data_IF_648929856428
#
_entry.id   IF_648929856428
#
_cell.length_a   1.000
_cell.length_b   1.000
_cell.length_c   1.000
_cell.angle_alpha   90.00
_cell.angle_beta   90.00
_cell.angle_gamma   90.00
#
_symmetry.space_group_name_H-M   'P 1'
#
loop_
_entity.id
_entity.type
_entity.pdbx_description
1 polymer ?
#
# COMPACT_ATOMS: atom_id res chain seq x y z
N UNK A 1 9.96 -15.87 12.33
CA UNK A 1 8.77 -16.34 11.30
C UNK A 1 8.43 -15.06 10.46
N UNK A 2 8.98 -15.11 9.40
CA UNK A 2 8.76 -13.93 8.39
C UNK A 2 6.59 -13.34 8.28
N UNK A 3 5.90 -12.81 8.30
CA UNK A 3 4.60 -12.36 9.03
C UNK A 3 3.99 -12.22 7.59
N UNK A 4 5.60 -11.30 6.44
CA UNK A 4 5.14 -11.36 5.35
C UNK A 4 4.90 -12.51 4.27
N UNK A 5 5.43 -13.57 4.57
CA UNK A 5 4.34 -14.61 4.31
C UNK A 5 3.58 -15.30 3.86
N UNK A 6 2.85 -15.10 5.25
CA UNK A 6 1.72 -15.15 5.01
C UNK A 6 0.59 -13.82 4.97
N UNK A 7 1.02 -13.21 4.47
CA UNK A 7 0.34 -12.11 3.60
C UNK A 7 -0.08 -12.25 1.96
N UNK A 8 0.88 -12.66 1.74
CA UNK A 8 1.45 -12.78 0.08
C UNK A 8 0.64 -14.27 -0.20
N UNK A 9 0.45 -15.12 0.72
CA UNK A 9 -0.18 -16.65 0.67
C UNK A 9 -1.98 -16.17 0.62
N UNK A 10 -2.44 -16.98 -0.63
CA UNK A 10 -4.00 -17.09 -0.54
C UNK A 10 -4.40 -17.45 0.23
N UNK A 11 -5.44 -16.81 1.33
CA UNK A 11 -6.44 -17.67 1.67
C UNK A 11 -7.01 -18.98 1.68
N UNK A 12 -6.27 -19.49 2.17
CA UNK A 12 -7.55 -20.70 1.73
C UNK A 12 -8.20 -20.90 2.32
N UNK A 13 -9.48 -20.56 1.44
CA UNK A 13 -11.09 -20.88 2.02
C UNK A 13 -11.36 -22.25 2.59
N UNK A 14 -11.32 -22.78 3.87
CA UNK A 14 -11.68 -24.11 4.68
C UNK A 14 -13.06 -23.88 4.52
N UNK A 15 -13.80 -23.93 3.82
CA UNK A 15 -14.85 -24.40 3.52
C UNK A 15 -15.49 -25.04 5.04
N UNK A 16 -15.60 -24.64 6.09
CA UNK A 16 -16.25 -25.33 7.37
C UNK A 16 -17.57 -26.29 7.47
N UNK A 17 -17.61 -27.58 6.65
CA UNK A 17 -18.28 -28.03 6.71
C UNK A 17 -18.76 -28.77 7.95
N UNK A 18 -20.18 -28.67 8.40
CA UNK A 18 -20.63 -28.73 10.17
C UNK A 18 -20.77 -30.10 10.05
N UNK A 19 -19.89 -31.12 10.56
CA UNK A 19 -19.43 -32.15 11.08
C UNK A 19 -20.21 -32.60 12.32
N UNK A 20 -21.42 -33.21 12.30
CA UNK A 20 -22.50 -33.98 13.30
C UNK A 20 -21.35 -35.04 14.01
N UNK A 21 -21.35 -35.12 15.05
CA UNK A 21 -20.67 -36.10 16.21
C UNK A 21 -21.34 -37.49 15.84
N UNK A 22 -21.07 -38.71 15.57
CA UNK A 22 -21.37 -39.93 16.06
C UNK A 22 -19.87 -40.43 15.71
N UNK A 23 -19.66 -41.31 16.99
CA UNK A 23 -18.38 -41.91 17.42
C UNK A 23 -18.06 -43.30 16.87
N UNK A 24 -17.28 -44.01 16.28
CA UNK A 24 -17.03 -45.23 16.56
C UNK A 24 -15.66 -46.08 15.60
N UNK A 25 -14.97 -46.28 16.60
CA UNK A 25 -14.22 -47.78 15.71
C UNK A 25 -12.20 -47.44 14.87
N UNK A 26 -11.75 -47.98 15.34
CA UNK A 26 -9.97 -47.92 15.14
C UNK A 26 -9.70 -48.27 13.75
N UNK A 27 -8.45 -47.80 13.53
CA UNK A 27 -7.20 -48.52 13.16
C UNK A 27 -6.82 -48.41 11.34
N UNK A 28 -5.57 -48.02 11.42
CA UNK A 28 -4.63 -47.86 9.97
C UNK A 28 -5.08 -46.76 9.10
N UNK A 29 -3.34 -45.58 8.92
CA UNK A 29 -2.90 -45.63 7.62
C UNK A 29 -3.95 -45.49 6.60
N UNK A 30 -3.48 -43.63 6.38
CA UNK A 30 -2.68 -43.63 4.88
C UNK A 30 -2.79 -41.78 4.96
N UNK A 31 -1.87 -41.67 4.84
CA UNK A 31 -0.97 -40.34 4.45
C UNK A 31 -1.48 -39.57 3.55
N UNK A 32 -2.79 -38.42 3.74
CA UNK A 32 -3.29 -37.45 3.02
C UNK A 32 -2.29 -36.22 3.31
N UNK A 33 -1.65 -35.98 2.76
CA UNK A 33 -1.02 -34.79 2.55
C UNK A 33 -1.82 -34.16 1.45
N UNK A 34 -2.71 -33.74 1.80
CA UNK A 34 -3.70 -32.78 0.28
C UNK A 34 -2.67 -31.93 0.09
N UNK A 35 -2.41 -32.70 -1.56
CA UNK A 35 -1.99 -31.49 -2.61
C UNK A 35 -2.97 -30.35 -2.51
N UNK A 36 -2.65 -29.33 -2.25
CA UNK A 36 -3.19 -28.09 -1.75
C UNK A 36 -3.06 -27.40 -3.48
N UNK A 37 -3.68 -27.65 -4.46
CA UNK A 37 -3.08 -26.82 -5.88
C UNK A 37 -3.46 -25.69 -5.68
N UNK A 38 -2.47 -24.59 -4.74
CA UNK A 38 -2.54 -23.09 -5.09
C UNK A 38 -2.91 -22.95 -6.20
N UNK A 39 -3.90 -22.17 -6.40
CA UNK A 39 -4.38 -21.79 -7.32
C UNK A 39 -3.30 -20.69 -7.81
N UNK A 40 -2.80 -20.17 -9.33
CA UNK A 40 -2.41 -19.50 -9.37
C UNK A 40 -2.88 -17.99 -9.66
N UNK A 41 -2.31 -17.36 -8.67
CA UNK A 41 -2.55 -15.71 -8.48
C UNK A 41 -3.03 -15.27 -9.60
N UNK A 42 -4.63 -14.60 -10.01
CA UNK A 42 -4.69 -14.14 -11.48
C UNK A 42 -4.10 -12.61 -11.34
N UNK A 43 -3.32 -12.30 -12.77
CA UNK A 43 -3.19 -11.00 -13.49
C UNK A 43 -2.56 -10.04 -11.94
N UNK A 44 -3.77 -9.90 -11.68
CA UNK A 44 -4.40 -8.39 -10.77
C UNK A 44 -3.58 -9.01 -10.01
N UNK A 45 -3.73 -10.08 -8.87
CA UNK A 45 -2.95 -10.56 -7.97
C UNK A 45 -1.81 -10.63 -7.70
N UNK A 46 -1.33 -10.58 -9.23
CA UNK A 46 0.53 -10.82 -9.61
C UNK A 46 0.98 -9.67 -9.55
N UNK A 47 0.20 -8.77 -10.26
CA UNK A 47 1.06 -7.04 -10.51
C UNK A 47 0.58 -6.55 -8.80
N UNK A 48 -0.49 -6.93 -8.30
CA UNK A 48 -0.77 -6.47 -6.83
C UNK A 48 0.52 -7.14 -5.95
N UNK A 49 0.71 -8.30 -5.79
CA UNK A 49 2.38 -8.87 -5.37
C UNK A 49 3.49 -8.07 -5.64
N UNK A 50 3.83 -8.11 -6.89
CA UNK A 50 4.66 -7.78 -7.15
C UNK A 50 5.15 -6.37 -6.71
N UNK A 51 4.06 -5.72 -7.14
CA UNK A 51 4.15 -4.15 -6.82
C UNK A 51 4.44 -4.04 -5.07
N UNK A 52 3.59 -4.82 -4.21
CA UNK A 52 3.73 -5.02 -2.93
C UNK A 52 5.40 -5.69 -2.24
N UNK A 53 6.08 -6.38 -3.05
CA UNK A 53 7.11 -6.65 -3.33
C UNK A 53 8.07 -5.46 -3.66
N UNK A 54 7.85 -4.68 -4.23
CA UNK A 54 8.83 -3.61 -4.91
C UNK A 54 8.73 -2.73 -3.85
N UNK A 55 7.95 -2.18 -3.00
CA UNK A 55 7.41 -1.22 -2.00
C UNK A 55 8.20 -1.81 -0.34
N UNK A 56 8.12 -3.18 -0.38
CA UNK A 56 8.82 -3.61 0.76
C UNK A 56 10.31 -3.36 0.61
N UNK A 57 10.80 -3.98 -0.60
CA UNK A 57 11.94 -3.58 -1.08
C UNK A 57 12.82 -2.51 -0.65
N UNK A 58 12.08 -1.36 -1.27
CA UNK A 58 12.00 0.25 -1.19
C UNK A 58 12.26 0.61 0.69
N UNK A 59 11.10 0.01 1.56
CA UNK A 59 11.16 0.21 3.16
C UNK A 59 12.29 -0.31 3.64
N UNK A 60 13.07 -1.79 2.81
CA UNK A 60 14.18 -2.34 3.71
C UNK A 60 15.42 -1.46 3.55
N UNK A 61 15.23 -1.08 1.76
CA UNK A 61 16.70 -0.35 1.67
C UNK A 61 16.55 0.90 2.87
N UNK A 62 16.00 1.30 2.93
CA UNK A 62 15.56 2.44 3.43
C UNK A 62 15.73 3.01 5.18
N UNK A 63 15.28 0.97 5.47
CA UNK A 63 15.49 0.90 6.93
C UNK A 63 17.04 1.16 7.25
N UNK A 64 18.15 0.82 6.39
CA UNK A 64 19.27 1.43 6.89
C UNK A 64 20.07 2.80 6.99
N UNK A 65 19.27 3.51 6.53
CA UNK A 65 19.44 5.15 6.27
C UNK A 65 18.65 5.46 6.93
N UNK A 66 17.58 5.53 7.21
CA UNK A 66 16.69 5.83 8.21
C UNK A 66 16.84 5.83 9.80
N UNK A 67 17.85 4.57 10.02
CA UNK A 67 18.42 4.48 11.45
C UNK A 67 16.60 3.96 12.04
N UNK A 68 15.53 3.50 11.10
CA UNK A 68 14.38 3.77 12.29
C UNK A 68 14.55 2.03 11.64
N UNK A 69 13.31 1.41 12.81
CA UNK A 69 12.67 0.39 12.54
C UNK A 69 11.40 0.78 11.64
N UNK A 70 10.99 -0.30 10.19
CA UNK A 70 9.96 -0.13 9.70
C UNK A 70 8.35 0.17 10.36
N UNK A 71 8.53 0.17 11.80
CA UNK A 71 7.73 -0.32 12.83
C UNK A 71 7.40 1.46 13.38
N UNK A 72 7.97 2.42 13.23
CA UNK A 72 7.85 3.54 13.36
C UNK A 72 7.95 4.24 12.14
N UNK A 73 7.16 4.38 10.81
CA UNK A 73 7.45 4.98 9.45
C UNK A 73 6.41 5.87 9.58
N UNK A 74 6.36 6.69 8.82
CA UNK A 74 4.91 7.47 8.79
C UNK A 74 4.72 7.43 7.63
N UNK A 75 3.79 6.61 6.53
CA UNK A 75 3.27 6.69 4.76
C UNK A 75 2.34 7.78 5.22
N UNK A 76 2.71 8.28 3.82
CA UNK A 76 1.37 9.26 3.58
C UNK A 76 1.21 8.83 2.34
N UNK A 77 0.11 8.47 2.03
CA UNK A 77 -1.03 8.54 0.35
C UNK A 77 -1.83 9.48 0.44
N UNK A 78 -1.07 10.06 -1.58
CA UNK A 78 -1.58 11.39 -1.55
C UNK A 78 -2.49 11.16 -3.47
N UNK A 79 -2.85 10.96 -3.69
CA UNK A 79 -4.59 11.56 -4.95
C UNK A 79 -5.19 10.57 -5.06
N UNK A 80 -6.09 9.27 -5.74
CA UNK A 80 -6.93 8.60 -5.37
C UNK A 80 -7.07 7.56 -4.33
N UNK A 81 -7.49 7.87 -3.28
CA UNK A 81 -7.49 6.88 -2.23
C UNK A 81 -9.02 5.76 -2.56
N UNK A 82 -10.14 6.53 -3.17
CA UNK A 82 -11.40 5.85 -3.20
C UNK A 82 -11.14 4.64 -4.33
N UNK A 83 -10.22 5.02 -5.21
CA UNK A 83 -10.59 3.70 -6.10
C UNK A 83 -9.01 3.07 -6.72
N UNK A 84 -8.25 3.72 -5.60
CA UNK A 84 -6.74 3.29 -5.62
C UNK A 84 -6.79 1.66 -5.59
N UNK A 85 -7.05 0.73 -6.19
CA UNK A 85 -7.20 -0.65 -5.57
C UNK A 85 -5.37 -0.96 -5.31
N UNK A 86 -4.46 -0.64 -5.12
CA UNK A 86 -3.16 -0.42 -4.64
C UNK A 86 -2.61 -0.08 -3.46
N UNK A 87 -3.58 1.45 -3.37
CA UNK A 87 -3.49 1.97 -1.98
C UNK A 87 -4.60 1.27 -0.80
N UNK A 88 -5.63 0.59 -0.94
CA UNK A 88 -6.30 -0.17 -0.10
C UNK A 88 -5.26 -1.28 -0.33
N UNK A 89 -5.14 -2.08 -1.09
CA UNK A 89 -3.92 -2.98 -0.81
C UNK A 89 -2.84 -3.23 0.14
N UNK A 90 -2.36 -1.89 0.07
CA UNK A 90 -1.05 -1.46 0.72
C UNK A 90 -1.07 -1.10 1.73
N UNK A 91 -2.25 -0.09 2.44
CA UNK A 91 -2.52 -0.09 3.49
C UNK A 91 -3.34 -0.96 4.08
N UNK A 92 -4.22 -1.74 3.85
CA UNK A 92 -4.44 -3.39 4.31
C UNK A 92 -3.37 -4.38 5.00
N UNK A 93 -2.15 -4.25 4.09
CA UNK A 93 -1.01 -5.20 4.36
C UNK A 93 -0.21 -4.63 5.40
N UNK A 94 -0.03 -2.97 5.42
CA UNK A 94 0.47 -1.96 6.06
C UNK A 94 0.23 -2.49 7.64
N UNK A 95 -1.26 -2.25 7.80
CA UNK A 95 -1.98 -2.65 9.10
C UNK A 95 -1.61 -3.88 9.73
N UNK A 96 -1.45 -5.09 8.94
CA UNK A 96 -0.98 -6.23 9.56
C UNK A 96 0.61 -6.92 10.10
N UNK A 97 1.27 -5.59 9.47
CA UNK A 97 2.56 -5.33 10.28
C UNK A 97 2.08 -4.48 11.72
N UNK A 98 2.58 -4.77 12.65
CA UNK A 98 2.34 -3.88 14.14
C UNK A 98 3.31 -3.02 14.16
N UNK A 99 3.28 -2.47 12.88
CA UNK A 99 5.04 -1.72 12.90
C UNK A 99 4.67 -0.66 11.16
N UNK A 100 3.35 -0.25 11.60
CA UNK A 100 3.07 0.96 10.44
C UNK A 100 2.00 2.11 11.28
N UNK A 101 2.96 2.30 12.51
CA UNK A 101 1.56 3.17 13.61
C UNK A 101 0.84 4.17 12.77
N UNK A 102 2.08 5.11 11.50
CA UNK A 102 1.19 6.37 11.03
C UNK A 102 0.87 5.86 9.83
N UNK A 103 0.05 6.33 8.91
CA UNK A 103 -0.83 6.51 8.24
C UNK A 103 -1.49 7.82 8.05
N UNK A 104 -1.20 8.47 6.59
CA UNK A 104 -1.88 9.74 6.51
C UNK A 104 -2.42 9.85 4.71
N UNK A 105 -3.78 9.87 4.96
CA UNK A 105 -4.20 10.07 3.77
C UNK A 105 -4.62 11.63 3.48
N UNK A 106 -4.46 12.14 2.39
CA UNK A 106 -4.46 12.96 1.49
C UNK A 106 -5.00 12.59 0.19
N UNK A 107 -6.66 12.94 -0.05
CA UNK A 107 -7.58 12.42 -1.39
C UNK A 107 -9.14 12.41 -1.17
N UNK A 108 -9.33 11.77 -2.21
CA UNK A 108 -10.83 11.39 -2.13
C UNK A 108 -11.04 10.42 -0.92
N UNK A 109 -11.82 10.50 -0.27
CA UNK A 109 -12.23 9.58 1.00
C UNK A 109 -13.27 7.96 0.65
N UNK A 110 -11.90 6.97 0.68
CA UNK A 110 -12.99 5.60 0.62
C UNK A 110 -11.36 4.82 0.81
N UNK A 111 -11.05 4.96 1.51
CA UNK A 111 -10.47 4.00 2.43
C UNK A 111 -10.91 3.37 3.63
N UNK A 112 -11.03 2.80 3.95
CA UNK A 112 -12.12 2.68 5.13
C UNK A 112 -10.93 2.76 6.33
N UNK A 113 -11.51 3.82 7.09
CA UNK A 113 -10.71 4.16 8.44
C UNK A 113 -10.04 3.01 9.50
N UNK A 114 -8.70 3.03 9.38
CA UNK A 114 -8.64 2.08 10.60
C UNK A 114 -8.26 3.01 11.56
N UNK A 115 -7.75 1.66 12.88
CA UNK A 115 -7.71 2.82 14.25
C UNK A 115 -6.15 3.80 13.96
N UNK A 116 -5.30 3.19 13.15
CA UNK A 116 -3.53 3.86 13.45
C UNK A 116 -3.80 5.26 11.62
N UNK A 117 -4.76 5.13 11.19
CA UNK A 117 -5.17 6.56 10.59
C UNK A 117 -5.08 7.77 11.15
N UNK A 118 -4.08 8.19 11.12
CA UNK A 118 -3.73 9.35 11.94
C UNK A 118 -4.19 10.70 11.85
N UNK A 119 -3.98 11.27 10.07
CA UNK A 119 -4.70 12.45 9.43
C UNK A 119 -5.20 11.67 8.26
N UNK A 120 -6.48 12.27 7.82
CA UNK A 120 -7.53 12.26 6.67
C UNK A 120 -7.54 13.79 6.13
N UNK A 121 -7.46 13.86 5.06
CA UNK A 121 -7.10 15.47 4.89
C UNK A 121 -7.30 15.27 3.16
N UNK A 122 -7.86 17.07 2.72
CA UNK A 122 -7.89 16.90 1.52
C UNK A 122 -6.60 17.46 1.21
N UNK A 123 -5.98 18.31 1.87
CA UNK A 123 -4.84 18.72 1.41
C UNK A 123 -2.74 18.44 1.96
N UNK A 124 -2.18 18.89 1.40
CA UNK A 124 -0.93 18.66 1.45
C UNK A 124 -0.18 20.04 2.68
N UNK A 125 0.02 19.54 3.85
CA UNK A 125 0.30 20.42 5.08
C UNK A 125 1.44 20.03 5.13
N UNK A 126 2.43 21.75 5.55
CA UNK A 126 3.83 21.57 6.03
C UNK A 126 3.73 20.31 6.79
N UNK A 127 3.01 20.98 8.25
CA UNK A 127 3.09 19.74 9.18
C UNK A 127 2.84 17.98 9.02
N UNK A 128 2.19 17.83 7.53
CA UNK A 128 2.21 16.41 6.89
C UNK A 128 3.51 15.71 6.25
N UNK A 129 4.37 16.85 5.85
CA UNK A 129 5.43 16.69 4.92
C UNK A 129 6.78 16.86 6.22
N UNK A 130 6.50 16.79 6.86
CA UNK A 130 7.79 17.09 7.88
C UNK A 130 7.98 15.97 8.99
N UNK A 131 6.36 15.29 8.65
CA UNK A 131 6.72 14.08 9.37
C UNK A 131 6.31 12.65 8.59
N UNK A 132 6.31 12.97 7.01
CA UNK A 132 6.48 11.78 5.78
C UNK A 132 7.56 11.23 6.35
N UNK A 133 7.95 9.59 6.45
CA UNK A 133 8.91 8.85 5.99
C UNK A 133 9.24 8.47 4.41
N UNK A 134 7.64 7.82 4.40
CA UNK A 134 7.27 7.48 2.67
C UNK A 134 6.07 8.38 2.24
N UNK A 135 6.10 9.01 1.12
CA UNK A 135 5.24 9.97 0.46
C UNK A 135 5.00 8.71 -0.79
N UNK A 136 3.75 8.15 -0.76
CA UNK A 136 3.31 7.40 -2.10
C UNK A 136 2.01 8.28 -2.50
N UNK A 137 2.65 8.38 -3.41
CA UNK A 137 1.27 9.48 -4.86
C UNK A 137 1.13 8.18 -5.53
N UNK A 138 -0.10 8.71 -6.18
CA UNK A 138 -1.06 8.15 -7.27
C UNK A 138 -1.73 9.04 -8.07
N UNK A 139 -1.95 8.47 -9.22
CA UNK A 139 -2.61 9.45 -10.22
C UNK A 139 -4.48 9.10 -10.09
N UNK A 140 -4.82 10.60 -9.96
CA UNK A 140 -6.10 10.45 -10.39
C UNK A 140 -6.62 10.27 -11.78
N UNK A 141 -7.43 9.83 -11.76
CA UNK A 141 -8.03 9.23 -12.72
C UNK A 141 -9.19 9.89 -12.85
N UNK A 142 -9.60 10.47 -14.43
CA UNK A 142 -10.76 10.82 -14.68
C UNK A 142 -11.55 9.87 -15.16
N UNK A 143 -11.51 8.33 -15.14
CA UNK A 143 -12.14 7.75 -15.88
C UNK A 143 -13.06 6.99 -14.95
N UNK A 144 -12.50 7.39 -13.76
CA UNK A 144 -13.38 6.77 -12.26
C UNK A 144 -14.20 7.20 -11.27
N UNK A 145 -14.34 8.55 -11.92
CA UNK A 145 -15.36 9.53 -11.60
C UNK A 145 -16.67 9.35 -11.99
N UNK A 146 -17.81 9.34 -11.17
CA UNK A 146 -19.01 8.97 -11.66
C UNK A 146 -19.87 10.70 -11.96
N UNK A 147 -18.88 11.48 -11.46
CA UNK A 147 -19.57 12.99 -11.73
C UNK A 147 -18.06 13.86 -11.97
N UNK A 148 -17.68 14.47 -13.33
CA UNK A 148 -16.98 15.52 -13.41
C UNK A 148 -16.31 16.78 -12.84
N UNK A 149 -17.56 17.23 -12.33
CA UNK A 149 -17.26 18.29 -10.98
C UNK A 149 -16.75 17.74 -10.05
N UNK A 150 -16.75 16.60 -9.69
CA UNK A 150 -15.61 16.37 -8.44
C UNK A 150 -14.21 15.80 -9.22
N UNK A 151 -14.28 15.59 -10.47
CA UNK A 151 -13.25 15.21 -10.99
C UNK A 151 -12.25 16.29 -11.13
N UNK A 152 -12.89 17.60 -11.42
CA UNK A 152 -12.50 19.06 -11.57
C UNK A 152 -11.83 20.08 -10.35
N UNK A 153 -12.55 19.32 -9.46
CA UNK A 153 -12.37 19.71 -7.43
C UNK A 153 -11.34 18.97 -7.27
N UNK A 154 -10.69 18.06 -7.58
CA UNK A 154 -9.54 17.33 -7.02
C UNK A 154 -8.00 17.28 -8.21
N UNK A 155 -8.67 16.93 -9.67
CA UNK A 155 -7.58 17.33 -10.53
C UNK A 155 -6.49 18.48 -10.46
N UNK A 156 -5.58 18.12 -10.32
CA UNK A 156 -4.26 19.10 -10.19
C UNK A 156 -4.02 19.70 -8.51
N UNK A 157 -4.67 19.20 -7.73
CA UNK A 157 -4.83 19.57 -6.20
C UNK A 157 -3.23 18.48 -5.56
N UNK A 158 -3.36 17.74 -6.36
CA UNK A 158 -2.17 16.39 -5.93
C UNK A 158 -1.12 16.47 -6.89
N UNK A 159 -0.59 17.98 -6.77
CA UNK A 159 0.63 17.83 -7.83
C UNK A 159 1.74 17.50 -7.05
N UNK A 160 3.07 17.30 -7.01
CA UNK A 160 4.58 17.15 -6.67
C UNK A 160 5.11 17.90 -7.44
N UNK A 161 5.55 18.91 -7.24
CA UNK A 161 6.65 19.50 -7.83
C UNK A 161 8.25 19.29 -7.09
N UNK A 162 8.98 20.29 -7.52
CA UNK A 162 10.44 19.97 -6.88
C UNK A 162 10.39 20.92 -5.24
N UNK A 163 9.51 21.66 -5.43
CA UNK A 163 9.34 22.74 -3.82
C UNK A 163 8.78 21.82 -2.93
N UNK A 164 8.08 20.42 -3.24
CA UNK A 164 7.35 19.96 -2.02
C UNK A 164 8.77 18.79 -1.14
N UNK A 165 9.42 18.13 -2.11
CA UNK A 165 10.69 17.35 -1.71
C UNK A 165 11.42 18.03 -0.47
N UNK A 166 11.71 19.18 -1.08
CA UNK A 166 12.61 20.18 -0.21
C UNK A 166 11.94 21.09 1.48
N UNK A 167 10.63 20.79 1.44
CA UNK A 167 9.88 21.08 2.67
C UNK A 167 10.12 19.71 3.40
N UNK A 168 10.18 18.13 3.20
CA UNK A 168 10.15 17.34 3.89
C UNK A 168 11.46 16.75 4.10
N UNK A 169 11.78 15.44 5.08
CA UNK A 169 12.56 14.70 5.66
C UNK A 169 13.60 14.87 4.88
N UNK A 170 14.96 14.44 5.24
CA UNK A 170 16.30 14.62 4.26
C UNK A 170 16.15 13.67 3.87
N UNK A 171 15.99 12.47 4.29
CA UNK A 171 15.86 10.88 4.22
C UNK A 171 14.79 10.71 3.69
N UNK A 172 13.74 11.26 3.42
CA UNK A 172 12.11 11.02 3.20
C UNK A 172 12.30 10.20 1.59
N UNK A 173 11.46 9.44 1.49
CA UNK A 173 11.28 8.75 0.02
C UNK A 173 10.01 8.93 -0.85
N UNK A 174 9.95 9.45 -1.70
CA UNK A 174 8.95 9.31 -2.96
C UNK A 174 8.60 8.27 -3.72
N UNK A 175 7.28 7.71 -3.61
CA UNK A 175 7.17 6.64 -4.69
C UNK A 175 6.08 6.58 -5.32
N UNK A 176 5.86 6.25 -6.36
CA UNK A 176 5.01 6.17 -7.15
C UNK A 176 4.82 4.97 -7.84
N UNK A 177 3.99 4.16 -8.07
CA UNK A 177 3.40 3.32 -9.09
C UNK A 177 3.39 3.73 -10.59
N UNK A 178 4.01 3.08 -11.36
CA UNK A 178 4.18 3.14 -12.78
C UNK A 178 2.67 3.38 -13.14
N UNK A 179 2.12 4.31 -14.18
CA UNK A 179 2.92 5.02 -15.35
C UNK A 179 2.46 6.63 -14.75
N UNK A 180 3.46 7.95 -14.58
CA UNK A 180 3.36 8.87 -14.14
C UNK A 180 2.33 9.57 -15.65
N UNK A 181 1.89 10.61 -15.04
CA UNK A 181 1.06 11.55 -16.54
C UNK A 181 0.87 12.78 -16.26
N UNK A 182 1.17 13.27 -14.97
CA UNK A 182 1.02 15.07 -14.36
C UNK A 182 1.19 15.43 -12.91
N UNK A 183 0.68 14.07 -12.01
CA UNK A 183 1.21 14.04 -10.33
C UNK A 183 2.02 14.10 -10.10
N UNK A 184 2.95 14.08 -10.90
CA UNK A 184 4.83 14.44 -10.28
C UNK A 184 5.38 15.00 -11.42
N UNK A 185 6.02 16.31 -11.16
CA UNK A 185 6.64 16.71 -12.20
C UNK A 185 7.84 16.19 -12.58
N UNK A 186 8.40 16.20 -13.76
CA UNK A 186 9.93 15.79 -14.02
C UNK A 186 10.62 16.26 -13.38
N UNK A 187 10.99 17.09 -12.96
CA UNK A 187 11.83 17.92 -11.67
C UNK A 187 12.33 17.27 -10.70
N UNK A 188 11.31 16.31 -10.52
CA UNK A 188 11.36 15.58 -8.88
C UNK A 188 12.36 13.78 -9.60
N UNK A 189 12.57 13.91 -10.67
CA UNK A 189 13.59 12.79 -10.89
C UNK A 189 14.65 12.59 -10.93
N UNK A 190 15.49 14.02 -10.69
CA UNK A 190 17.05 14.50 -10.00
C UNK A 190 16.50 14.09 -8.49
N UNK A 191 15.45 14.24 -7.58
CA UNK A 191 15.90 14.60 -6.57
C UNK A 191 16.22 13.38 -5.66
N UNK A 192 17.10 13.02 -5.01
CA UNK A 192 17.85 11.74 -4.55
C UNK A 192 16.84 11.08 -3.72
N UNK A 193 15.14 11.62 -3.56
CA UNK A 193 14.37 11.10 -2.51
C UNK A 193 12.96 10.32 -3.66
N UNK A 194 13.43 10.62 -5.03
CA UNK A 194 12.29 9.87 -5.73
C UNK A 194 13.02 8.68 -6.22
N UNK A 195 12.15 7.71 -5.76
CA UNK A 195 12.41 5.87 -6.08
C UNK A 195 11.07 5.55 -7.10
N UNK A 196 11.02 5.47 -8.01
CA UNK A 196 10.11 5.35 -8.78
C UNK A 196 10.33 3.38 -9.32
N UNK A 197 8.96 2.90 -9.41
CA UNK A 197 9.24 1.46 -9.40
C UNK A 197 9.22 1.90 -10.82
N UNK A 198 10.83 1.59 -11.51
CA UNK A 198 10.98 1.13 -13.36
C UNK A 198 10.38 0.08 -13.45
N UNK A 199 9.59 0.08 -14.70
CA UNK A 199 8.86 -0.86 -15.59
C UNK A 199 9.22 -1.86 -15.32
#
# INVERSE_FOLDING_TARGET
MDLWLELVQPRCKTRTMKKKRKKKHMNKNFKNVGSTRMEKPNIVQQTKLLLLHKFRRVLEEKKKEFLKRIDDMTVTFIGDLKYGMMVHSLVQTLFKFRNVKKSKLIGDEGVKKHNNIIVDSEEITQTILQNTDVMYVTRIQKERFSNSSLYEKFKGKYFIDNSLPNKCKSAMILVHPSARVGEITTECDDNHRAKYFQR
#
